data_IF_675054965545
#
_entry.id   IF_675054965545
#
_cell.length_a   1.000
_cell.length_b   1.000
_cell.length_c   1.000
_cell.angle_alpha   90.00
_cell.angle_beta   90.00
_cell.angle_gamma   90.00
#
_symmetry.space_group_name_H-M   'P 1'
#
loop_
_entity.id
_entity.type
_entity.pdbx_description
1 polymer ?
#
# COMPACT_ATOMS: atom_id res chain seq x y z
N UNK A 1 1.92 -11.31 -10.64
CA UNK A 1 1.19 -10.37 -9.99
C UNK A 1 -0.39 -10.61 -9.78
N UNK A 2 -0.90 -11.80 -9.84
CA UNK A 2 -2.08 -12.08 -9.28
C UNK A 2 -2.93 -11.57 -7.89
N UNK A 3 -1.97 -11.37 -6.77
CA UNK A 3 -2.38 -10.80 -5.95
C UNK A 3 -2.51 -9.35 -5.15
N UNK A 4 -1.91 -8.71 -5.88
CA UNK A 4 -1.56 -7.30 -4.76
C UNK A 4 -3.12 -6.46 -4.94
N UNK A 5 -4.12 -6.96 -5.88
CA UNK A 5 -5.56 -6.49 -5.75
C UNK A 5 -6.02 -7.02 -4.20
N UNK A 6 -5.71 -8.54 -4.00
CA UNK A 6 -6.25 -8.94 -2.64
C UNK A 6 -5.13 -8.54 -1.63
N UNK A 7 -4.28 -8.32 -1.76
CA UNK A 7 -3.34 -7.73 -0.81
C UNK A 7 -3.76 -6.42 -0.62
N UNK A 8 -3.86 -5.53 -1.30
CA UNK A 8 -4.79 -3.92 -1.45
C UNK A 8 -5.75 -4.27 -0.59
N UNK A 9 -6.89 -4.73 -0.74
CA UNK A 9 -8.37 -5.11 0.10
C UNK A 9 -7.82 -5.85 1.26
N UNK A 10 -6.86 -6.53 1.21
CA UNK A 10 -6.44 -6.88 3.29
C UNK A 10 -6.04 -5.95 3.53
N UNK A 11 -5.36 -5.06 3.43
CA UNK A 11 -4.81 -4.00 3.53
C UNK A 11 -6.20 -2.38 4.10
N UNK A 12 -6.87 -2.41 3.32
CA UNK A 12 -7.79 -1.83 3.59
C UNK A 12 -8.85 -2.35 4.51
N UNK A 13 -9.15 -3.34 4.53
CA UNK A 13 -9.90 -4.69 5.62
C UNK A 13 -9.00 -4.19 7.12
N UNK A 14 -8.04 -4.27 7.04
CA UNK A 14 -7.06 -4.24 7.98
C UNK A 14 -7.17 -2.63 8.71
N UNK A 15 -7.34 -2.00 8.47
CA UNK A 15 -7.34 -0.27 8.60
C UNK A 15 -8.93 0.25 8.58
N UNK A 16 -9.74 -0.69 8.59
CA UNK A 16 -11.53 -0.59 9.07
C UNK A 16 -11.91 0.60 8.10
N UNK A 17 -10.98 0.94 6.96
CA UNK A 17 -11.64 1.87 5.56
C UNK A 17 -12.08 1.56 4.57
N UNK A 18 -13.13 2.39 3.63
CA UNK A 18 -14.10 1.95 2.82
C UNK A 18 -12.64 2.22 1.12
N UNK A 19 -13.25 1.23 0.28
CA UNK A 19 -12.68 1.47 -1.02
C UNK A 19 -12.74 3.14 -1.29
N UNK A 20 -13.77 3.77 -0.82
CA UNK A 20 -13.91 5.11 -1.21
C UNK A 20 -12.73 6.30 -0.74
N UNK A 21 -12.38 5.62 0.88
CA UNK A 21 -10.89 6.45 1.40
C UNK A 21 -10.08 5.76 1.14
N UNK A 22 -9.76 4.14 0.17
CA UNK A 22 -8.33 4.24 -0.49
C UNK A 22 -8.00 4.76 -1.66
N UNK A 23 -9.54 4.89 -2.25
CA UNK A 23 -9.43 5.36 -3.44
C UNK A 23 -8.69 6.90 -3.58
N UNK A 24 -9.31 8.13 -2.60
CA UNK A 24 -9.15 8.68 -2.17
C UNK A 24 -7.87 9.33 -1.03
N UNK A 25 -7.20 8.43 -0.53
CA UNK A 25 -5.76 8.53 0.08
C UNK A 25 -4.56 8.05 -0.60
N UNK A 26 -5.06 7.61 -1.87
CA UNK A 26 -3.91 7.14 -3.28
C UNK A 26 -4.32 8.38 -4.17
N UNK A 27 -5.27 9.42 -3.97
CA UNK A 27 -5.28 10.91 -4.85
C UNK A 27 -5.89 9.79 -6.01
N UNK A 28 -6.47 9.13 -6.35
CA UNK A 28 -7.33 8.37 -7.54
C UNK A 28 -8.86 8.74 -7.71
N UNK A 29 -9.52 9.53 -8.50
CA UNK A 29 -10.68 9.59 -8.74
C UNK A 29 -11.65 8.47 -9.34
N UNK A 30 -11.22 7.54 -9.44
CA UNK A 30 -11.78 6.42 -10.33
C UNK A 30 -12.13 5.08 -9.04
N UNK A 31 -12.98 5.30 -8.33
CA UNK A 31 -13.82 4.11 -7.57
C UNK A 31 -13.78 2.90 -7.91
N UNK A 32 -14.28 2.70 -9.24
CA UNK A 32 -14.88 1.55 -10.47
C UNK A 32 -13.55 0.79 -10.50
N UNK A 33 -12.47 1.82 -11.17
CA UNK A 33 -10.78 1.25 -11.26
C UNK A 33 -10.37 0.42 -10.06
N UNK A 34 -10.47 1.04 -8.48
CA UNK A 34 -10.37 0.47 -7.69
C UNK A 34 -10.48 -0.82 -7.53
N UNK A 35 -11.89 -1.16 -7.66
CA UNK A 35 -12.67 -2.75 -7.41
C UNK A 35 -12.17 -3.11 -8.52
N UNK A 36 -11.79 -3.19 -9.66
CA UNK A 36 -11.64 -4.18 -10.38
C UNK A 36 -10.04 -4.41 -10.09
N UNK A 37 -9.13 -3.79 -9.38
CA UNK A 37 -7.86 -3.84 -8.91
C UNK A 37 -7.96 -4.68 -8.05
N UNK A 38 -8.82 -4.21 -6.94
CA UNK A 38 -9.09 -5.19 -5.73
C UNK A 38 -9.22 -6.69 -5.75
N UNK A 39 -10.36 -6.64 -6.97
CA UNK A 39 -10.70 -8.11 -7.55
C UNK A 39 -9.69 -8.92 -8.19
N UNK A 40 -8.51 -7.98 -9.00
CA UNK A 40 -7.50 -8.58 -9.66
C UNK A 40 -8.09 -8.86 -10.97
N UNK A 41 -9.22 -7.92 -11.91
CA UNK A 41 -9.96 -7.80 -12.99
C UNK A 41 -9.07 -6.67 -13.47
N UNK A 42 -8.06 -5.80 -12.77
CA UNK A 42 -7.28 -5.24 -13.38
C UNK A 42 -6.05 -5.11 -12.51
N UNK A 43 -5.06 -4.82 -13.32
CA UNK A 43 -3.30 -4.69 -13.34
C UNK A 43 -3.52 -3.03 -12.54
N UNK A 44 -2.90 -3.01 -11.86
CA UNK A 44 -2.71 -1.39 -10.99
C UNK A 44 -1.16 -0.98 -11.55
N UNK A 45 -0.99 0.20 -11.64
CA UNK A 45 0.10 0.57 -12.25
C UNK A 45 1.39 1.12 -11.73
N UNK A 46 2.57 1.05 -12.24
CA UNK A 46 3.85 0.77 -11.32
C UNK A 46 3.66 2.34 -10.35
N UNK A 47 2.69 3.60 -10.54
CA UNK A 47 3.04 4.63 -9.56
C UNK A 47 1.72 3.98 -8.57
N UNK A 48 0.43 3.59 -8.80
CA UNK A 48 -0.12 2.75 -7.93
C UNK A 48 0.40 2.16 -6.78
N UNK A 49 1.16 0.90 -7.00
CA UNK A 49 2.02 0.39 -6.41
C UNK A 49 2.55 0.98 -5.27
N UNK A 50 3.88 2.36 -5.83
CA UNK A 50 4.09 3.16 -4.99
C UNK A 50 3.50 3.35 -4.08
N UNK A 51 1.82 4.05 -4.48
CA UNK A 51 0.92 4.99 -3.74
C UNK A 51 0.30 4.16 -2.19
N UNK A 52 0.70 2.75 -3.32
CA UNK A 52 0.16 1.78 -1.84
C UNK A 52 1.15 1.40 -0.39
N UNK A 53 2.22 1.09 -1.74
CA UNK A 53 3.52 1.08 -0.58
C UNK A 53 3.45 2.32 0.62
N UNK A 54 3.75 3.40 -0.09
CA UNK A 54 3.85 4.65 1.00
C UNK A 54 2.64 5.21 1.72
N UNK A 55 1.36 4.64 1.06
CA UNK A 55 -0.11 4.80 2.40
C UNK A 55 -0.20 3.69 3.47
N UNK A 56 0.04 2.43 2.92
CA UNK A 56 -0.17 1.67 3.89
C UNK A 56 0.96 1.37 4.49
N UNK A 57 2.54 1.86 4.28
CA UNK A 57 3.96 1.79 5.16
C UNK A 57 4.08 0.23 4.97
N UNK A 58 4.15 -0.21 3.88
CA UNK A 58 4.55 -1.82 3.49
C UNK A 58 5.57 -1.90 2.44
N UNK A 59 6.10 -3.02 2.64
CA UNK A 59 7.35 -3.07 1.41
C UNK A 59 7.02 -3.35 0.35
N UNK A 60 7.53 -2.76 -1.28
CA UNK A 60 7.49 -3.19 -2.03
C UNK A 60 7.31 -4.49 -2.25
N UNK A 61 8.29 -4.99 -1.88
CA UNK A 61 8.32 -6.93 -1.89
C UNK A 61 7.48 -7.59 -1.04
N UNK A 62 6.78 -6.74 -0.03
CA UNK A 62 5.88 -7.71 0.52
C UNK A 62 4.55 -7.52 -0.40
N UNK A 63 4.16 -6.08 -0.93
CA UNK A 63 3.17 -5.75 -2.08
C UNK A 63 3.00 -7.14 -3.31
N UNK A 64 4.56 -7.05 -3.62
CA UNK A 64 4.27 -7.74 -5.09
C UNK A 64 5.09 -9.17 -5.37
N UNK A 65 5.49 -9.19 -4.12
CA UNK A 65 5.89 -11.16 -4.49
C UNK A 65 4.78 -11.44 -3.73
N UNK A 66 4.14 -12.36 -4.75
CA UNK A 66 2.81 -13.69 -4.39
C UNK A 66 3.18 -14.64 -3.06
N UNK A 67 4.80 -14.97 -3.02
CA UNK A 67 4.72 -15.83 -2.04
C UNK A 67 5.34 -15.45 -0.50
N UNK A 68 5.49 -13.91 -0.54
CA UNK A 68 5.02 -13.51 1.11
C UNK A 68 3.68 -12.86 1.76
N UNK A 69 3.55 -12.88 2.20
CA UNK A 69 2.16 -12.83 3.08
C UNK A 69 2.77 -11.32 3.69
N UNK A 70 1.44 -10.26 3.73
CA UNK A 70 1.61 -8.55 4.41
C UNK A 70 1.73 -9.22 6.01
N UNK A 71 3.15 -9.39 6.12
CA UNK A 71 3.81 -9.41 7.52
C UNK A 71 4.31 -7.92 8.04
N UNK A 72 2.98 -7.18 8.67
CA UNK A 72 3.74 -5.29 9.37
C UNK A 72 4.23 -5.92 10.27
N UNK A 73 5.72 -6.15 10.78
CA UNK A 73 6.23 -5.79 11.97
C UNK A 73 6.65 -4.56 11.93
N UNK A 74 6.10 -3.96 13.15
CA UNK A 74 6.13 -2.44 13.23
C UNK A 74 7.24 -1.68 14.20
N UNK A 75 8.38 -2.17 13.11
CA UNK A 75 9.85 -1.64 13.83
C UNK A 75 10.47 -0.91 12.68
N UNK A 76 10.01 0.18 12.62
CA UNK A 76 10.81 1.77 11.59
C UNK A 76 10.92 2.54 12.76
N UNK A 77 11.15 2.07 13.77
CA UNK A 77 12.21 3.33 14.53
C UNK A 77 13.81 3.04 14.26
N UNK A 78 13.93 3.66 13.29
CA UNK A 78 15.47 4.46 13.36
C UNK A 78 15.44 4.86 11.84
N UNK A 79 16.12 6.57 12.22
CA UNK A 79 17.20 7.39 11.35
C UNK A 79 16.96 7.91 9.90
N UNK A 80 16.64 8.77 10.09
CA UNK A 80 17.45 10.38 9.48
C UNK A 80 18.16 10.92 10.49
N UNK A 81 18.94 10.57 11.06
CA UNK A 81 19.65 11.82 11.02
C UNK A 81 19.27 13.27 11.42
N UNK A 82 18.89 12.80 13.32
CA UNK A 82 19.42 15.03 13.70
C UNK A 82 20.74 15.08 13.74
N UNK A 83 21.11 15.92 12.73
CA UNK A 83 22.33 16.55 13.26
C UNK A 83 22.50 17.79 13.41
N UNK A 84 21.59 17.74 14.44
CA UNK A 84 21.94 19.37 15.40
C UNK A 84 23.15 19.04 16.05
N UNK A 85 24.32 19.39 15.66
CA UNK A 85 25.19 19.68 16.12
C UNK A 85 25.35 21.36 16.43
N UNK A 86 25.60 21.15 17.92
CA UNK A 86 25.36 22.66 18.73
C UNK A 86 26.99 22.88 19.11
N UNK A 87 27.56 23.40 18.26
CA UNK A 87 28.83 23.96 19.57
C UNK A 87 29.31 25.11 18.48
#
# INVERSE_FOLDING_TARGET
>A
MQRVGEKLGALRLRQGISLRDVTNRLGFQSYAQMALIECGEKTPSAEMILKIVEVFQVLLEQLMCDARDLDVSNDNTANTENTDEIS
#
